data_IF_109912315792
#
_entry.id   IF_109912315792
#
_cell.length_a   1.000
_cell.length_b   1.000
_cell.length_c   1.000
_cell.angle_alpha   90.00
_cell.angle_beta   90.00
_cell.angle_gamma   90.00
#
_symmetry.space_group_name_H-M   'P 1'
#
loop_
_entity.id
_entity.type
_entity.pdbx_description
1 polymer ?
#
# COMPACT_ATOMS: atom_id res chain seq x y z
N UNK A 1 4.45 10.44 20.79
CA UNK A 1 4.78 10.18 19.45
C UNK A 1 3.54 10.84 18.85
N UNK A 2 3.67 11.07 17.60
CA UNK A 2 2.81 11.41 16.51
C UNK A 2 2.75 10.09 15.40
N UNK A 3 1.58 9.63 15.63
CA UNK A 3 1.80 7.73 14.77
C UNK A 3 1.76 8.25 13.55
N UNK A 4 0.52 7.66 12.96
CA UNK A 4 0.54 8.13 11.10
C UNK A 4 -1.19 7.39 11.34
N UNK A 5 -2.06 7.71 9.86
CA UNK A 5 -3.50 7.43 9.91
C UNK A 5 -3.19 6.10 8.61
N UNK A 6 -3.82 4.77 9.09
CA UNK A 6 -3.83 3.69 8.69
C UNK A 6 -4.34 4.04 7.54
N UNK A 7 -5.06 4.47 6.52
CA UNK A 7 -6.14 4.64 5.55
C UNK A 7 -6.22 3.35 4.56
N UNK A 8 -7.33 2.43 4.96
CA UNK A 8 -7.43 1.14 4.65
C UNK A 8 -8.73 1.18 3.51
N UNK A 9 -9.04 1.15 2.48
CA UNK A 9 -10.23 0.87 1.71
C UNK A 9 -10.40 -0.27 0.59
N UNK A 10 -10.53 -1.49 1.11
CA UNK A 10 -11.38 -2.31 0.76
C UNK A 10 -12.89 -2.42 0.78
N UNK A 11 -12.99 -2.53 -0.12
CA UNK A 11 -14.50 -3.09 -0.85
C UNK A 11 -14.31 -4.28 -1.49
N UNK A 12 -14.17 -5.15 -0.68
CA UNK A 12 -14.59 -6.68 -1.01
C UNK A 12 -13.50 -7.58 -1.62
N UNK A 13 -13.61 -8.67 -0.86
CA UNK A 13 -12.17 -10.08 -0.81
C UNK A 13 -13.15 -10.76 -2.36
N UNK A 14 -12.35 -10.03 -3.36
CA UNK A 14 -12.74 -11.00 -4.66
C UNK A 14 -11.53 -10.19 -5.85
N UNK A 15 -10.67 -11.01 -6.12
CA UNK A 15 -10.23 -11.74 -7.04
C UNK A 15 -9.40 -10.59 -8.40
N UNK A 16 -8.33 -10.85 -7.88
CA UNK A 16 -7.28 -10.46 -8.91
C UNK A 16 -7.14 -9.55 -9.51
N UNK A 17 -7.74 -8.21 -9.26
CA UNK A 17 -7.51 -6.94 -9.61
C UNK A 17 -6.27 -6.23 -9.62
N UNK A 18 -5.50 -6.25 -10.48
CA UNK A 18 -3.90 -5.53 -9.59
C UNK A 18 -4.21 -3.69 -9.80
N UNK A 19 -5.09 -3.31 -9.88
CA UNK A 19 -5.04 -1.69 -10.19
C UNK A 19 -5.56 -1.37 -8.98
N UNK A 20 -4.73 0.12 -8.43
CA UNK A 20 -5.24 0.66 -7.65
C UNK A 20 -6.06 1.46 -8.10
N UNK A 21 -7.72 1.86 -7.61
CA UNK A 21 -8.74 2.78 -8.34
C UNK A 21 -7.91 4.06 -8.62
N UNK A 22 -8.80 4.50 -9.10
CA UNK A 22 -8.88 6.45 -8.79
C UNK A 22 -9.63 6.94 -7.92
N UNK A 23 -10.72 6.63 -7.49
CA UNK A 23 -11.61 6.56 -6.55
C UNK A 23 -10.74 6.45 -5.13
N UNK A 24 -9.86 5.24 -4.98
CA UNK A 24 -8.98 5.36 -3.75
C UNK A 24 -7.72 6.31 -3.86
N UNK A 25 -7.75 6.97 -4.52
CA UNK A 25 -6.07 7.80 -4.87
C UNK A 25 -6.85 9.12 -4.39
N UNK A 26 -8.16 9.41 -4.87
CA UNK A 26 -8.87 10.57 -4.84
C UNK A 26 -9.01 10.68 -3.04
N UNK A 27 -9.59 9.58 -2.64
CA UNK A 27 -10.08 9.12 -1.20
C UNK A 27 -8.96 9.81 -0.28
N UNK A 28 -7.46 9.34 -0.80
CA UNK A 28 -6.29 9.47 0.12
C UNK A 28 -6.28 10.75 0.50
N UNK A 29 -5.64 11.07 -1.32
CA UNK A 29 -5.67 12.95 -1.41
C UNK A 29 -6.78 14.00 -0.40
N UNK A 30 -7.86 13.51 -0.32
CA UNK A 30 -8.89 14.07 0.62
C UNK A 30 -8.50 13.69 2.56
N UNK A 31 -7.86 12.89 2.27
CA UNK A 31 -7.42 12.39 3.95
C UNK A 31 -6.15 13.43 4.04
N UNK A 32 -5.20 13.12 3.17
CA UNK A 32 -3.93 13.34 3.44
C UNK A 32 -3.80 14.81 3.79
N UNK A 33 -5.16 15.72 2.96
CA UNK A 33 -5.22 17.48 3.15
C UNK A 33 -5.71 17.58 4.41
N UNK A 34 -6.08 16.96 5.29
CA UNK A 34 -6.66 17.13 6.54
C UNK A 34 -5.90 16.28 7.45
N UNK A 35 -4.99 15.48 7.08
CA UNK A 35 -4.42 14.96 8.13
C UNK A 35 -3.26 15.69 9.06
N UNK A 36 -3.24 15.88 10.22
CA UNK A 36 -1.55 16.13 11.23
C UNK A 36 -0.43 15.53 10.96
N UNK A 37 -0.83 14.19 10.82
CA UNK A 37 0.20 13.20 10.50
C UNK A 37 -0.11 12.22 8.95
N UNK A 38 1.58 11.51 8.69
CA UNK A 38 1.58 10.91 7.60
C UNK A 38 0.38 9.96 7.53
N UNK A 39 0.05 9.85 6.16
CA UNK A 39 -1.35 9.11 5.98
C UNK A 39 -0.63 8.06 4.91
N UNK A 40 -0.81 6.40 5.30
CA UNK A 40 -0.17 5.07 5.03
C UNK A 40 -1.35 4.44 4.23
N UNK A 41 -1.31 3.76 3.34
CA UNK A 41 -2.03 2.90 2.48
C UNK A 41 -1.82 1.75 2.49
N UNK A 42 -2.57 0.32 2.65
CA UNK A 42 -2.79 -0.73 3.04
C UNK A 42 -3.76 -1.63 1.96
N UNK A 43 -3.38 -1.84 0.65
CA UNK A 43 -4.27 -2.12 -0.03
C UNK A 43 -3.83 -3.41 -0.74
N UNK A 44 -3.14 -4.87 -0.22
CA UNK A 44 -2.80 -5.37 -0.77
C UNK A 44 -1.13 -5.76 -1.26
N UNK A 45 -0.69 -4.74 -1.36
CA UNK A 45 0.36 -4.25 -2.37
C UNK A 45 1.41 -5.74 -2.33
N UNK A 46 1.66 -5.93 -4.03
CA UNK A 46 2.06 -7.20 -3.98
C UNK A 46 3.00 -6.89 -5.50
N UNK A 47 3.39 -5.82 -5.75
CA UNK A 47 3.76 -4.83 -7.17
C UNK A 47 4.48 -3.86 -6.63
N UNK A 48 5.42 -3.36 -7.68
CA UNK A 48 6.14 -2.16 -7.43
C UNK A 48 5.82 -0.74 -8.38
N UNK A 49 4.28 -1.37 -9.13
CA UNK A 49 4.22 -0.80 -10.24
C UNK A 49 2.54 0.25 -9.11
N UNK A 50 2.13 -0.73 -8.33
CA UNK A 50 1.09 -0.64 -7.23
C UNK A 50 1.46 0.24 -6.40
N UNK A 51 3.00 0.35 -5.75
CA UNK A 51 3.23 1.37 -5.13
C UNK A 51 3.89 2.78 -5.54
N UNK A 52 4.03 2.48 -7.33
CA UNK A 52 4.36 3.56 -7.78
C UNK A 52 3.46 4.42 -8.30
N UNK A 53 2.11 3.88 -8.53
CA UNK A 53 0.45 4.59 -8.68
C UNK A 53 0.54 5.41 -7.70
N UNK A 54 0.68 4.71 -6.41
CA UNK A 54 -0.11 5.70 -4.74
C UNK A 54 1.03 6.90 -4.63
N UNK A 55 2.18 6.98 -5.61
CA UNK A 55 3.37 7.89 -5.41
C UNK A 55 2.78 8.93 -5.12
N UNK A 56 2.63 10.22 -4.34
CA UNK A 56 2.78 11.47 -4.31
C UNK A 56 1.05 11.84 -3.36
N UNK A 57 0.07 10.20 -3.25
CA UNK A 57 -1.08 10.08 -2.99
C UNK A 57 -1.15 10.14 -1.48
N UNK A 58 0.19 9.24 -1.30
CA UNK A 58 0.44 8.47 0.38
C UNK A 58 1.85 8.79 0.80
N UNK A 59 1.80 9.04 2.27
CA UNK A 59 3.02 9.08 2.78
C UNK A 59 3.80 7.35 3.30
N UNK A 60 3.03 6.97 2.85
CA UNK A 60 3.61 5.37 3.15
C UNK A 60 2.47 3.94 2.74
N UNK A 61 3.11 3.12 2.32
CA UNK A 61 2.51 1.76 1.99
C UNK A 61 2.59 0.69 2.95
N UNK A 62 1.69 -0.10 3.05
CA UNK A 62 1.98 -1.05 4.08
C UNK A 62 1.67 -2.56 3.71
N UNK A 63 2.79 -3.34 3.84
CA UNK A 63 2.14 -4.25 3.04
C UNK A 63 2.11 -5.68 3.88
N UNK A 64 1.29 -6.55 4.07
CA UNK A 64 0.99 -7.41 4.77
C UNK A 64 0.91 -9.07 4.19
N UNK A 65 -0.45 -9.19 3.71
CA UNK A 65 -0.52 -10.49 3.02
C UNK A 65 0.91 -11.22 2.25
N UNK A 66 1.37 -10.12 1.69
CA UNK A 66 2.05 -10.70 0.48
C UNK A 66 3.82 -11.06 0.72
N UNK A 67 3.67 -10.23 2.11
CA UNK A 67 5.13 -10.43 2.90
C UNK A 67 4.75 -11.69 3.97
N UNK A 68 3.52 -12.13 4.35
CA UNK A 68 3.68 -13.34 5.06
C UNK A 68 3.57 -14.63 3.55
N UNK A 69 3.47 -14.36 2.58
CA UNK A 69 2.79 -15.77 1.60
C UNK A 69 4.57 -15.76 1.34
N UNK A 70 5.39 -14.62 1.39
CA UNK A 70 6.98 -14.74 0.82
C UNK A 70 8.12 -15.68 2.13
N UNK A 71 7.20 -15.17 3.43
CA UNK A 71 7.51 -15.80 4.34
C UNK A 71 7.69 -17.18 4.51
N UNK A 72 6.11 -17.93 3.96
CA UNK A 72 5.45 -19.07 4.02
C UNK A 72 6.27 -19.77 2.79
N UNK A 73 6.79 -19.58 2.05
CA UNK A 73 7.49 -19.72 0.77
C UNK A 73 8.79 -19.76 1.34
N UNK A 74 9.17 -19.46 2.26
CA UNK A 74 10.83 -19.40 2.87
C UNK A 74 11.79 -18.57 1.54
N UNK A 75 10.99 -17.52 1.10
CA UNK A 75 11.59 -16.76 0.21
C UNK A 75 12.54 -15.81 0.85
N UNK A 76 13.38 -15.06 0.14
CA UNK A 76 13.77 -13.90 1.24
C UNK A 76 12.85 -12.75 1.12
N UNK A 77 12.42 -12.18 2.36
CA UNK A 77 11.87 -10.76 2.56
C UNK A 77 12.07 -9.80 1.83
N UNK A 78 13.44 -9.44 2.21
CA UNK A 78 14.31 -8.48 1.86
C UNK A 78 14.22 -7.92 0.68
N UNK A 79 14.45 -8.93 -0.40
CA UNK A 79 14.66 -8.94 -1.75
C UNK A 79 13.51 -8.98 -2.60
N UNK A 80 12.30 -9.11 -1.65
CA UNK A 80 11.00 -9.27 -2.22
C UNK A 80 10.50 -7.39 -2.08
N UNK A 81 10.99 -7.08 -0.44
CA UNK A 81 10.19 -5.36 -0.29
C UNK A 81 11.47 -4.99 -0.82
N UNK A 82 12.70 -4.87 -1.48
CA UNK A 82 13.74 -4.00 -1.98
C UNK A 82 12.58 -3.96 -3.72
N UNK A 83 12.22 -5.20 -4.22
CA UNK A 83 11.73 -5.13 -5.19
C UNK A 83 10.23 -4.30 -5.54
N UNK A 84 9.36 -3.88 -4.35
CA UNK A 84 8.08 -3.27 -4.30
C UNK A 84 9.05 -1.52 -4.22
N UNK A 85 10.20 -1.38 -4.30
CA UNK A 85 10.74 0.00 -3.92
C UNK A 85 10.47 0.54 -5.23
N UNK A 86 9.60 2.00 -6.14
CA UNK A 86 9.89 2.72 -7.12
C UNK A 86 11.38 2.39 -7.08
N UNK A 87 11.91 2.59 -8.76
CA UNK A 87 13.09 3.27 -9.17
C UNK A 87 13.00 4.33 -9.08
#
# INVERSE_FOLDING_TARGET
>A
SQGFVYAVTMTGTTGRSVAVPDEVLGYMDRVRAVSPVPVCAGFGIRSAEQVARMRGHVDGVVVGSALVEVLERREDPAAFLEGLRPQ
#
